data_IF_412604870985
#
_entry.id   IF_412604870985
#
_cell.length_a   1.000
_cell.length_b   1.000
_cell.length_c   1.000
_cell.angle_alpha   90.00
_cell.angle_beta   90.00
_cell.angle_gamma   90.00
#
_symmetry.space_group_name_H-M   'P 1'
#
loop_
_entity.id
_entity.type
_entity.pdbx_description
1 polymer ?
#
# COMPACT_ATOMS: atom_id res chain seq x y z
N UNK A 1 -1.08 -20.82 -55.98
CA UNK A 1 -1.27 -19.43 -55.23
C UNK A 1 -1.34 -19.43 -53.72
N UNK A 2 -1.92 -20.23 -53.13
CA UNK A 2 -2.73 -20.27 -51.73
C UNK A 2 -1.26 -20.39 -50.65
N UNK A 3 -0.47 -21.46 -50.74
CA UNK A 3 1.01 -21.49 -50.23
C UNK A 3 1.75 -19.82 -49.95
N UNK A 4 2.28 -19.45 -51.31
CA UNK A 4 2.51 -17.90 -50.93
C UNK A 4 2.07 -17.01 -50.44
N UNK A 5 0.86 -17.23 -50.44
CA UNK A 5 -0.51 -16.09 -49.59
C UNK A 5 -0.18 -16.79 -48.23
N UNK A 6 -0.75 -18.04 -47.83
CA UNK A 6 -0.12 -17.79 -46.44
C UNK A 6 1.05 -17.78 -45.20
N UNK A 7 2.51 -18.05 -46.25
CA UNK A 7 3.34 -17.70 -46.15
C UNK A 7 4.26 -16.31 -45.52
N UNK A 8 3.36 -15.54 -46.80
CA UNK A 8 3.10 -13.99 -47.04
C UNK A 8 2.83 -13.38 -45.39
N UNK A 9 1.41 -14.05 -45.08
CA UNK A 9 0.83 -14.00 -43.85
C UNK A 9 1.44 -14.17 -43.11
N UNK A 10 2.09 -15.42 -42.70
CA UNK A 10 2.77 -15.90 -41.67
C UNK A 10 3.76 -14.62 -40.92
N UNK A 11 4.71 -14.31 -42.26
CA UNK A 11 5.66 -13.45 -41.98
C UNK A 11 5.14 -12.31 -41.36
N UNK A 12 4.42 -11.79 -42.35
CA UNK A 12 3.31 -10.86 -41.62
C UNK A 12 3.03 -10.44 -40.46
N UNK A 13 2.45 -11.57 -39.76
CA UNK A 13 2.06 -11.64 -38.18
C UNK A 13 2.92 -12.10 -37.41
N UNK A 14 4.71 -12.54 -37.48
CA UNK A 14 5.42 -12.76 -37.20
C UNK A 14 5.90 -11.75 -36.98
N UNK A 15 6.10 -9.98 -37.75
CA UNK A 15 6.45 -9.00 -38.17
C UNK A 15 5.93 -8.40 -37.26
N UNK A 16 4.69 -8.86 -37.02
CA UNK A 16 3.66 -7.46 -36.48
C UNK A 16 3.60 -7.91 -34.87
N UNK A 17 3.99 -9.33 -34.39
CA UNK A 17 3.74 -9.55 -33.12
C UNK A 17 5.50 -9.48 -32.42
N UNK A 18 6.54 -9.45 -33.44
CA UNK A 18 7.64 -8.88 -33.38
C UNK A 18 7.99 -7.33 -32.80
N UNK A 19 7.01 -6.79 -33.50
CA UNK A 19 7.35 -5.11 -33.37
C UNK A 19 6.82 -5.01 -32.50
N UNK A 20 5.39 -5.30 -32.14
CA UNK A 20 5.04 -5.68 -30.74
C UNK A 20 5.62 -6.04 -29.63
N UNK A 21 5.92 -7.15 -30.02
CA UNK A 21 6.99 -7.39 -28.69
C UNK A 21 8.08 -6.59 -28.24
N UNK A 22 8.81 -6.15 -29.11
CA UNK A 22 9.78 -4.94 -29.45
C UNK A 22 9.68 -3.53 -28.81
N UNK A 23 8.11 -3.61 -28.75
CA UNK A 23 7.78 -2.07 -28.50
C UNK A 23 7.18 -2.10 -26.45
N UNK A 24 6.94 -3.69 -26.37
CA UNK A 24 6.43 -3.87 -25.05
C UNK A 24 8.11 -4.25 -23.82
N UNK A 25 8.86 -4.62 -25.61
CA UNK A 25 10.05 -4.67 -24.82
C UNK A 25 10.62 -3.19 -24.21
N UNK A 26 10.59 -2.80 -24.82
CA UNK A 26 11.10 -0.99 -25.20
C UNK A 26 10.23 -0.01 -23.79
N UNK A 27 9.31 -0.77 -23.54
CA UNK A 27 8.60 -0.41 -22.58
C UNK A 27 8.57 -0.76 -21.05
N UNK A 28 9.04 -2.10 -20.77
CA UNK A 28 9.19 -2.87 -19.85
C UNK A 28 10.66 -3.38 -19.92
N UNK A 29 11.27 -2.73 -18.94
CA UNK A 29 12.71 -3.30 -18.10
C UNK A 29 13.11 -4.64 -18.17
N UNK A 30 11.87 -5.47 -18.20
CA UNK A 30 12.30 -7.12 -18.05
C UNK A 30 11.43 -7.80 -19.25
N UNK A 31 11.99 -8.31 -20.15
CA UNK A 31 11.14 -9.23 -21.63
C UNK A 31 10.56 -9.82 -20.76
N UNK A 32 10.45 -11.00 -19.95
CA UNK A 32 10.08 -11.67 -19.46
C UNK A 32 9.03 -11.59 -18.82
N UNK A 33 8.58 -10.54 -18.22
CA UNK A 33 7.78 -10.15 -17.87
C UNK A 33 6.23 -9.84 -18.50
N UNK A 34 7.01 -8.87 -19.66
CA UNK A 34 6.55 -8.71 -20.73
C UNK A 34 5.64 -9.43 -21.33
N UNK A 35 6.55 -10.53 -22.01
CA UNK A 35 5.63 -12.18 -22.53
C UNK A 35 4.78 -12.75 -21.92
N UNK A 36 5.02 -12.78 -20.00
CA UNK A 36 3.98 -13.33 -19.36
C UNK A 36 2.44 -12.38 -19.64
N UNK A 37 2.66 -11.10 -19.76
CA UNK A 37 1.50 -10.26 -19.38
C UNK A 37 0.89 -10.79 -21.06
N UNK A 38 1.45 -11.24 -22.31
CA UNK A 38 0.52 -10.56 -23.73
C UNK A 38 -0.26 -12.22 -22.99
N UNK A 39 -0.04 -13.19 -22.40
CA UNK A 39 -0.63 -14.68 -22.57
C UNK A 39 -1.79 -14.75 -21.36
N UNK A 40 -1.19 -14.05 -19.99
CA UNK A 40 -2.17 -13.89 -18.43
C UNK A 40 -3.25 -12.61 -18.81
N UNK A 41 -4.42 -13.36 -19.03
CA UNK A 41 -5.45 -12.19 -19.18
C UNK A 41 -5.45 -11.02 -17.60
N UNK A 42 -5.68 -10.04 -17.98
CA UNK A 42 -5.82 -8.92 -16.68
C UNK A 42 -7.28 -9.09 -15.43
N UNK A 43 -6.38 -8.64 -14.27
CA UNK A 43 -7.74 -9.05 -13.51
C UNK A 43 -9.07 -7.92 -14.28
N UNK A 44 -9.11 -7.11 -14.39
CA UNK A 44 -10.29 -6.85 -15.50
C UNK A 44 -11.31 -7.67 -16.27
N UNK A 45 -10.37 -8.41 -17.00
CA UNK A 45 -11.05 -9.69 -17.77
C UNK A 45 -11.12 -10.79 -16.94
N UNK A 46 -11.03 -11.29 -16.03
CA UNK A 46 -10.82 -12.54 -15.41
C UNK A 46 -12.15 -12.29 -14.26
N UNK A 47 -11.88 -11.13 -13.31
CA UNK A 47 -13.16 -10.92 -12.85
C UNK A 47 -14.74 -9.99 -13.01
N UNK A 48 -14.20 -9.58 -14.25
CA UNK A 48 -15.14 -8.58 -14.73
C UNK A 48 -15.70 -7.25 -13.97
N UNK A 49 -14.67 -6.99 -13.21
CA UNK A 49 -14.86 -5.67 -12.07
C UNK A 49 -13.75 -4.82 -12.55
N UNK A 50 -13.73 -3.42 -12.22
CA UNK A 50 -12.78 -2.36 -12.10
C UNK A 50 -11.81 -2.49 -10.61
N UNK A 51 -12.64 -3.45 -9.75
CA UNK A 51 -12.34 -3.52 -8.43
C UNK A 51 -12.28 -4.80 -8.28
N UNK A 52 -11.13 -5.49 -6.77
CA UNK A 52 -11.98 -6.42 -6.50
C UNK A 52 -12.00 -6.45 -4.95
N UNK A 53 -12.96 -6.45 -3.96
CA UNK A 53 -12.74 -6.51 -2.17
C UNK A 53 -12.76 -7.91 -2.40
N UNK A 54 -11.52 -8.18 -1.29
CA UNK A 54 -10.47 -9.03 -0.33
C UNK A 54 -10.91 -9.24 0.78
N UNK A 55 -11.58 -10.01 1.59
CA UNK A 55 -10.91 -10.08 3.26
C UNK A 55 -10.18 -10.96 3.31
N UNK A 56 -9.37 -10.83 3.87
CA UNK A 56 -7.63 -11.08 4.52
C UNK A 56 -7.75 -11.56 5.83
N UNK A 57 -8.14 -12.67 6.49
CA UNK A 57 -7.76 -12.88 7.61
C UNK A 57 -6.48 -13.94 8.25
N UNK A 58 -5.70 -13.41 9.58
CA UNK A 58 -4.69 -14.25 9.86
C UNK A 58 -5.43 -14.85 11.19
N UNK A 59 -5.74 -16.03 11.19
CA UNK A 59 -5.75 -16.93 12.28
C UNK A 59 -4.56 -17.47 13.37
N UNK A 60 -5.04 -17.17 14.78
CA UNK A 60 -4.10 -17.65 15.64
C UNK A 60 -4.74 -18.98 16.07
N UNK A 61 -3.75 -19.93 15.80
CA UNK A 61 -4.06 -21.55 16.42
C UNK A 61 -3.59 -21.37 17.72
N UNK A 62 -4.42 -22.04 19.01
CA UNK A 62 -3.92 -21.90 20.25
C UNK A 62 -3.49 -23.29 19.93
N UNK A 63 -1.93 -24.11 20.35
CA UNK A 63 -1.18 -25.44 20.14
C UNK A 63 -2.01 -25.93 22.04
N UNK A 64 -1.90 -27.05 21.83
CA UNK A 64 -2.55 -28.03 22.95
C UNK A 64 -0.81 -27.88 23.37
N UNK A 65 -1.03 -28.22 25.15
CA UNK A 65 0.20 -28.67 25.93
C UNK A 65 1.16 -29.51 25.21
N UNK A 66 0.65 -30.20 24.02
CA UNK A 66 1.17 -31.49 23.44
C UNK A 66 1.46 -30.96 21.51
N UNK A 67 1.66 -29.96 21.17
CA UNK A 67 1.63 -29.23 20.38
C UNK A 67 0.69 -29.85 19.20
N UNK A 68 -0.57 -30.31 19.88
CA UNK A 68 -1.23 -30.74 18.87
C UNK A 68 -2.53 -29.70 18.13
N UNK A 69 -2.73 -29.30 17.32
CA UNK A 69 -3.76 -28.40 16.14
C UNK A 69 -5.19 -28.59 17.09
N UNK A 70 -5.61 -27.18 17.71
CA UNK A 70 -6.94 -27.39 17.53
C UNK A 70 -7.54 -26.20 16.87
N UNK A 71 -8.14 -27.23 16.31
CA UNK A 71 -8.72 -26.42 14.59
C UNK A 71 -9.95 -26.32 14.65
N UNK A 72 -10.71 -26.09 15.90
CA UNK A 72 -12.41 -25.82 16.21
C UNK A 72 -12.39 -24.70 17.08
N UNK A 73 -12.78 -23.67 16.10
CA UNK A 73 -12.97 -22.20 17.25
C UNK A 73 -12.10 -21.35 16.63
N UNK A 74 -10.99 -21.20 16.05
CA UNK A 74 -9.69 -20.07 16.03
C UNK A 74 -10.29 -19.23 15.75
N UNK A 75 -9.78 -17.71 16.31
CA UNK A 75 -10.21 -16.56 16.20
C UNK A 75 -9.46 -15.71 15.04
N UNK A 76 -9.71 -15.02 14.58
CA UNK A 76 -8.85 -14.00 13.34
C UNK A 76 -7.76 -13.10 14.29
N UNK A 77 -6.60 -13.05 14.01
CA UNK A 77 -5.66 -12.09 15.20
C UNK A 77 -5.51 -11.23 14.11
N UNK A 78 -5.50 -11.43 12.29
CA UNK A 78 -4.92 -9.91 11.22
C UNK A 78 -6.60 -10.12 11.12
N UNK A 79 -7.71 -8.70 10.76
CA UNK A 79 -8.48 -8.52 9.59
C UNK A 79 -8.49 -7.24 8.65
N UNK A 80 -8.04 -7.62 7.71
CA UNK A 80 -7.91 -6.78 6.47
C UNK A 80 -9.17 -7.01 5.30
N UNK A 81 -9.76 -5.71 5.32
CA UNK A 81 -10.35 -5.66 3.89
C UNK A 81 -9.68 -4.76 3.11
N UNK A 82 -8.87 -5.31 2.11
CA UNK A 82 -8.43 -5.37 1.05
C UNK A 82 -9.48 -4.59 -0.26
N UNK A 83 -9.24 -3.26 -0.73
CA UNK A 83 -9.36 -3.27 -2.25
C UNK A 83 -8.28 -3.25 -3.18
N UNK A 84 -8.55 -4.16 -4.22
CA UNK A 84 -7.59 -3.99 -5.49
C UNK A 84 -8.35 -3.56 -6.75
N UNK A 85 -7.72 -2.14 -6.57
CA UNK A 85 -8.08 -1.13 -8.08
C UNK A 85 -7.66 -1.39 -8.92
N UNK A 86 -8.30 -1.99 -10.09
CA UNK A 86 -7.26 -2.39 -11.06
C UNK A 86 -7.59 -1.37 -12.34
N UNK A 87 -8.25 -0.26 -12.21
CA UNK A 87 -8.81 1.21 -12.84
C UNK A 87 -6.63 1.65 -12.67
N UNK A 88 -6.59 1.84 -11.33
CA UNK A 88 -5.71 2.61 -10.99
C UNK A 88 -4.18 2.11 -10.21
N UNK A 89 -3.99 1.01 -10.68
CA UNK A 89 -2.93 0.18 -10.23
C UNK A 89 -2.58 0.31 -8.25
N UNK A 90 -3.51 0.20 -7.72
CA UNK A 90 -3.60 0.50 -6.43
C UNK A 90 -4.15 -0.94 -5.53
N UNK A 91 -3.54 -0.78 -4.04
CA UNK A 91 -3.91 -1.90 -3.50
C UNK A 91 -3.99 -0.62 -1.87
N UNK A 92 -5.82 -0.90 -1.46
CA UNK A 92 -5.85 -0.27 -0.99
C UNK A 92 -6.29 -1.37 0.45
N UNK A 93 -5.85 -1.15 1.75
CA UNK A 93 -5.64 -2.35 3.09
C UNK A 93 -5.79 -1.58 4.44
N UNK A 94 -7.44 -1.58 4.43
CA UNK A 94 -8.08 -1.44 5.62
C UNK A 94 -7.77 -2.28 7.03
N UNK A 95 -7.10 -2.35 8.10
CA UNK A 95 -6.95 -2.83 9.25
C UNK A 95 -7.93 -2.56 9.81
N UNK A 96 -8.64 -4.00 10.77
CA UNK A 96 -9.67 -3.62 11.29
C UNK A 96 -9.04 -4.85 12.81
N UNK A 97 -9.57 -3.84 13.74
CA UNK A 97 -8.47 -4.14 14.85
C UNK A 97 -9.76 -5.43 15.26
N UNK A 98 -8.71 -6.58 15.87
CA UNK A 98 -9.59 -7.93 16.24
C UNK A 98 -10.47 -7.66 17.48
N UNK A 99 -10.75 -6.75 18.22
CA UNK A 99 -10.89 -6.45 19.59
C UNK A 99 -12.47 -5.52 19.42
N UNK A 100 -12.14 -4.83 18.00
CA UNK A 100 -13.61 -3.99 17.87
C UNK A 100 -15.02 -4.34 17.69
N UNK A 101 -15.70 -3.83 18.75
CA UNK A 101 -17.09 -4.27 19.34
C UNK A 101 -17.75 -4.59 17.94
N UNK A 102 -18.33 -5.82 17.32
CA UNK A 102 -19.61 -5.69 16.10
C UNK A 102 -21.03 -6.87 16.76
N UNK A 103 -21.91 -6.63 16.13
CA UNK A 103 -22.88 -7.36 16.23
C UNK A 103 -23.24 -8.73 15.13
N UNK A 104 -23.12 -9.55 15.81
CA UNK A 104 -23.02 -11.01 15.58
C UNK A 104 -24.74 -11.10 14.91
N UNK A 105 -24.93 -12.38 13.86
CA UNK A 105 -25.91 -12.90 13.87
C UNK A 105 -27.29 -12.82 14.21
N UNK A 106 -27.14 -13.29 15.57
CA UNK A 106 -27.74 -13.71 16.89
C UNK A 106 -28.05 -12.51 16.97
N UNK A 107 -28.06 -11.09 16.73
CA UNK A 107 -28.12 -9.97 17.62
C UNK A 107 -27.36 -9.33 18.76
N UNK A 108 -26.43 -10.53 19.38
CA UNK A 108 -25.40 -10.38 20.17
C UNK A 108 -24.37 -9.35 19.68
N UNK A 109 -23.97 -9.11 21.44
CA UNK A 109 -22.70 -7.66 21.10
C UNK A 109 -21.34 -9.05 21.32
N UNK A 110 -20.15 -9.32 20.72
CA UNK A 110 -19.29 -9.37 20.91
C UNK A 110 -17.93 -8.87 19.89
N UNK A 111 -16.63 -8.96 20.27
CA UNK A 111 -15.29 -9.14 19.62
C UNK A 111 -15.75 -9.37 18.00
N UNK A 112 -15.53 -8.19 17.03
CA UNK A 112 -15.56 -8.83 15.48
C UNK A 112 -14.89 -10.30 15.02
N UNK A 113 -13.80 -10.93 15.84
CA UNK A 113 -13.04 -12.16 15.48
C UNK A 113 -14.11 -13.53 16.07
N UNK A 114 -14.98 -12.61 16.81
CA UNK A 114 -15.86 -13.86 17.61
C UNK A 114 -16.49 -14.67 15.97
N UNK A 115 -16.97 -13.62 14.91
CA UNK A 115 -17.10 -14.38 13.82
C UNK A 115 -16.55 -14.91 13.38
N UNK A 116 -15.39 -15.11 13.23
CA UNK A 116 -14.91 -16.39 12.43
C UNK A 116 -14.77 -17.48 13.37
N UNK A 117 -14.70 -17.38 14.62
CA UNK A 117 -14.46 -18.22 15.32
C UNK A 117 -15.84 -19.16 15.87
N UNK A 118 -17.25 -18.53 15.34
CA UNK A 118 -18.64 -19.14 15.75
C UNK A 118 -18.77 -19.60 14.45
N UNK A 119 -18.53 -18.96 13.15
CA UNK A 119 -19.12 -19.63 11.80
C UNK A 119 -18.46 -19.68 10.66
N UNK A 120 -16.79 -19.17 11.30
CA UNK A 120 -15.72 -19.63 10.09
C UNK A 120 -15.75 -18.39 9.08
N UNK A 121 -15.20 -18.46 7.79
CA UNK A 121 -14.59 -17.28 6.84
C UNK A 121 -16.41 -17.00 6.37
N UNK A 122 -16.93 -17.53 6.48
CA UNK A 122 -18.86 -17.62 5.83
C UNK A 122 -19.25 -16.55 6.54
N UNK A 123 -19.04 -16.25 7.98
CA UNK A 123 -20.05 -15.58 9.30
C UNK A 123 -19.10 -14.21 9.25
N UNK A 124 -17.70 -14.51 9.63
CA UNK A 124 -16.67 -13.48 9.35
C UNK A 124 -16.69 -12.48 8.81
N UNK A 125 -17.21 -13.32 6.81
CA UNK A 125 -17.18 -12.47 5.63
C UNK A 125 -18.70 -11.53 5.86
N UNK A 126 -19.95 -11.86 6.38
CA UNK A 126 -20.34 -11.55 6.40
C UNK A 126 -20.94 -10.03 7.55
N UNK A 127 -20.63 -10.52 8.94
CA UNK A 127 -20.42 -9.72 10.00
C UNK A 127 -19.51 -8.38 9.96
N UNK A 128 -18.42 -8.58 8.79
CA UNK A 128 -17.71 -7.52 8.60
C UNK A 128 -18.12 -6.32 7.57
N UNK A 129 -18.31 -7.61 6.41
CA UNK A 129 -18.84 -6.35 5.06
C UNK A 129 -20.34 -5.85 5.76
N UNK A 130 -21.28 -6.55 6.97
CA UNK A 130 -22.08 -5.72 7.20
C UNK A 130 -21.99 -4.48 8.54
N UNK A 131 -20.82 -4.92 9.41
CA UNK A 131 -19.98 -4.00 9.90
C UNK A 131 -18.97 -2.88 9.13
N UNK A 132 -19.02 -3.08 8.08
CA UNK A 132 -18.14 -1.62 7.39
C UNK A 132 -18.99 -1.09 6.54
N UNK A 133 -20.04 -1.44 6.50
CA UNK A 133 -21.32 -0.89 5.63
C UNK A 133 -20.53 -1.18 3.99
N UNK A 134 -20.37 -1.89 3.71
CA UNK A 134 -19.44 -2.80 1.82
C UNK A 134 -20.64 -3.57 1.08
N UNK A 135 -20.69 -3.74 0.22
CA UNK A 135 -21.94 -4.75 -0.59
C UNK A 135 -21.58 -6.30 -0.08
N UNK A 136 -20.44 -6.58 0.33
CA UNK A 136 -19.74 -8.15 0.34
C UNK A 136 -18.38 -7.67 -0.25
N UNK A 137 -17.40 -9.07 0.13
CA UNK A 137 -16.24 -9.52 -0.29
C UNK A 137 -16.13 -10.60 -1.55
N UNK A 138 -15.87 -9.69 -2.23
CA UNK A 138 -15.84 -10.94 -3.73
C UNK A 138 -15.13 -12.12 -3.49
N UNK A 139 -13.87 -12.30 -3.01
CA UNK A 139 -12.73 -13.21 -2.45
C UNK A 139 -11.98 -12.98 -1.33
N UNK A 140 -12.12 -14.41 -0.11
CA UNK A 140 -11.22 -13.92 0.31
C UNK A 140 -10.02 -14.86 0.70
N UNK A 141 -8.96 -14.67 1.49
CA UNK A 141 -7.67 -15.58 2.02
C UNK A 141 -7.69 -15.71 3.52
N UNK A 142 -8.08 -16.47 3.93
CA UNK A 142 -7.47 -17.10 5.79
C UNK A 142 -6.58 -17.73 5.56
N UNK A 143 -5.32 -17.12 6.32
CA UNK A 143 -4.08 -17.90 6.53
C UNK A 143 -3.63 -18.23 8.35
N UNK A 144 -3.23 -19.09 7.70
CA UNK A 144 -2.65 -20.20 8.82
C UNK A 144 -1.19 -19.13 9.78
N UNK A 145 -1.07 -19.34 10.67
CA UNK A 145 -0.09 -18.57 11.15
C UNK A 145 1.31 -19.01 10.44
N UNK A 146 0.96 -20.39 9.88
CA UNK A 146 2.76 -20.94 9.54
C UNK A 146 2.41 -20.79 7.71
N UNK A 147 1.61 -20.14 7.14
CA UNK A 147 1.81 -19.42 5.91
C UNK A 147 2.49 -18.57 6.05
N UNK A 148 2.52 -17.53 6.68
CA UNK A 148 3.66 -16.30 6.95
C UNK A 148 4.80 -16.93 7.20
N UNK A 149 5.08 -17.44 7.58
CA UNK A 149 6.41 -18.57 7.95
C UNK A 149 7.08 -18.90 6.73
N UNK A 150 6.35 -19.84 6.09
CA UNK A 150 6.61 -20.71 4.68
C UNK A 150 6.42 -19.29 3.32
N UNK A 151 5.90 -18.18 3.55
CA UNK A 151 5.92 -17.43 2.16
C UNK A 151 7.41 -16.56 2.95
N UNK A 152 7.33 -16.19 3.79
CA UNK A 152 9.12 -15.21 4.23
C UNK A 152 10.04 -16.29 3.67
N UNK A 153 10.24 -17.80 4.55
CA UNK A 153 11.17 -18.37 3.97
C UNK A 153 11.45 -18.88 2.08
N UNK A 154 10.67 -19.13 1.42
CA UNK A 154 10.27 -19.62 0.16
C UNK A 154 10.91 -18.07 -0.73
N UNK A 155 11.04 -16.97 0.12
CA UNK A 155 11.40 -15.91 -0.69
C UNK A 155 12.85 -15.38 0.12
N UNK A 156 13.80 -16.42 1.10
CA UNK A 156 14.59 -16.19 1.53
C UNK A 156 14.77 -15.08 2.18
N UNK A 157 13.99 -14.88 3.43
CA UNK A 157 13.76 -13.66 4.14
C UNK A 157 13.05 -12.61 3.74
N UNK A 158 12.74 -11.53 4.68
CA UNK A 158 12.60 -10.18 4.82
C UNK A 158 13.27 -9.06 5.09
N UNK A 159 13.58 -7.87 4.99
CA UNK A 159 14.68 -6.81 5.40
C UNK A 159 13.48 -6.20 6.42
N UNK A 160 13.61 -5.52 7.58
CA UNK A 160 12.45 -4.87 8.16
C UNK A 160 13.69 -3.80 9.12
N UNK A 161 13.45 -2.83 8.73
CA UNK A 161 13.78 -2.00 9.89
C UNK A 161 13.56 -1.58 11.27
N UNK A 162 14.08 -2.22 12.08
CA UNK A 162 13.01 -2.67 13.46
C UNK A 162 13.30 -1.64 14.43
N UNK A 163 12.46 -0.87 14.41
CA UNK A 163 12.25 0.14 16.01
C UNK A 163 11.88 -0.92 17.46
N UNK A 164 12.56 0.41 18.32
CA UNK A 164 12.64 0.12 19.74
C UNK A 164 10.91 0.36 19.84
N UNK A 165 10.24 -0.60 21.08
CA UNK A 165 8.62 -0.86 21.42
C UNK A 165 8.17 0.81 21.13
N UNK A 166 8.83 1.60 21.94
CA UNK A 166 8.12 2.83 22.21
C UNK A 166 8.19 3.40 21.34
N UNK A 167 9.15 3.41 20.46
CA UNK A 167 9.50 4.23 18.87
C UNK A 167 8.52 4.12 17.63
N UNK A 168 7.73 3.21 17.76
CA UNK A 168 6.47 2.73 16.36
C UNK A 168 5.70 4.06 15.91
N UNK A 169 5.34 5.02 16.98
CA UNK A 169 4.80 6.23 16.94
C UNK A 169 5.35 7.07 16.56
N UNK A 170 6.27 7.56 18.01
CA UNK A 170 7.00 8.56 18.27
C UNK A 170 8.27 8.60 17.88
N UNK A 171 8.50 9.71 16.88
CA UNK A 171 10.22 10.09 16.22
C UNK A 171 11.52 10.30 17.97
N UNK A 172 10.75 10.98 18.71
CA UNK A 172 11.64 11.24 19.89
C UNK A 172 11.19 10.86 21.52
N UNK A 173 12.17 10.89 21.86
CA UNK A 173 12.15 10.29 23.75
C UNK A 173 11.93 9.19 23.94
N UNK A 174 12.50 7.78 22.64
CA UNK A 174 12.28 6.70 23.29
C UNK A 174 13.68 6.49 23.92
N UNK A 175 13.33 5.38 25.33
CA UNK A 175 14.24 5.28 26.08
C UNK A 175 14.76 3.73 25.27
N UNK A 176 14.37 2.86 24.78
CA UNK A 176 15.08 1.97 23.65
C UNK A 176 15.50 0.92 24.59
N UNK A 177 14.04 0.23 24.64
CA UNK A 177 14.51 -1.98 24.86
C UNK A 177 14.13 -2.00 23.41
N UNK A 178 15.08 -2.97 23.69
CA UNK A 178 15.22 -4.31 22.42
C UNK A 178 13.94 -4.71 22.54
N UNK A 179 13.22 -5.50 21.79
CA UNK A 179 12.34 -6.21 21.30
C UNK A 179 12.88 -7.88 21.98
N UNK A 180 12.66 -8.15 22.75
CA UNK A 180 13.38 -9.16 24.31
C UNK A 180 12.58 -9.74 24.86
N UNK A 181 11.77 -10.31 24.36
CA UNK A 181 10.87 -10.98 24.96
C UNK A 181 10.85 -13.14 25.02
N UNK A 182 10.47 -13.91 25.84
CA UNK A 182 10.17 -14.80 25.65
C UNK A 182 8.74 -15.27 26.20
N UNK A 183 7.89 -15.68 25.77
CA UNK A 183 6.78 -16.41 26.10
C UNK A 183 6.73 -17.78 26.13
N UNK A 184 7.31 -19.02 27.01
CA UNK A 184 7.63 -20.13 26.80
C UNK A 184 5.71 -21.04 26.82
N UNK A 185 4.34 -19.89 27.33
CA UNK A 185 3.04 -20.69 26.92
C UNK A 185 2.84 -20.43 25.40
N UNK A 186 2.92 -19.23 25.27
CA UNK A 186 2.66 -18.51 23.92
C UNK A 186 3.84 -19.04 22.43
N UNK A 187 4.42 -19.84 22.73
CA UNK A 187 6.05 -20.19 21.78
C UNK A 187 6.30 -19.00 21.04
N UNK A 188 6.24 -17.90 22.26
CA UNK A 188 6.64 -16.92 21.02
C UNK A 188 8.11 -16.31 21.65
N UNK A 189 9.46 -16.46 21.12
CA UNK A 189 10.52 -16.11 20.79
C UNK A 189 11.27 -14.90 20.57
N UNK A 190 11.03 -13.90 20.75
CA UNK A 190 11.84 -12.59 20.10
C UNK A 190 12.85 -11.82 20.74
N UNK A 191 13.92 -11.70 19.89
CA UNK A 191 15.62 -11.20 20.57
C UNK A 191 15.56 -10.41 19.41
N UNK A 192 15.16 -8.98 18.44
CA UNK A 192 15.31 -8.25 17.53
C UNK A 192 16.07 -7.42 18.27
N UNK A 193 17.52 -6.74 17.96
CA UNK A 193 17.77 -5.50 18.15
C UNK A 193 17.26 -4.58 17.15
N UNK A 194 17.39 -3.15 17.76
CA UNK A 194 17.41 -1.99 16.42
C UNK A 194 17.61 -1.61 15.44
N UNK A 195 17.19 -1.33 14.42
CA UNK A 195 17.77 -1.20 13.00
C UNK A 195 17.45 -2.43 11.91
N UNK A 196 18.07 -2.27 10.95
CA UNK A 196 17.58 -3.18 9.77
C UNK A 196 18.40 -4.68 10.25
N UNK A 197 16.92 -4.93 10.39
CA UNK A 197 17.10 -6.71 10.81
C UNK A 197 16.88 -7.92 9.51
N UNK A 198 17.36 -8.75 9.10
CA UNK A 198 16.95 -10.09 8.37
C UNK A 198 15.96 -10.80 9.09
N UNK A 199 14.67 -10.84 8.86
CA UNK A 199 13.76 -11.55 9.14
C UNK A 199 13.67 -13.09 8.33
N UNK A 200 13.66 -14.38 9.04
CA UNK A 200 13.06 -15.75 8.16
C UNK A 200 11.37 -15.65 8.73
N UNK A 201 11.14 -16.76 8.42
CA UNK A 201 9.80 -16.84 8.58
C UNK A 201 9.12 -17.03 9.85
N UNK A 202 10.08 -17.57 10.96
CA UNK A 202 9.82 -17.64 12.23
C UNK A 202 10.24 -16.16 12.80
N UNK A 203 10.73 -15.53 12.42
CA UNK A 203 11.44 -14.09 12.88
C UNK A 203 10.20 -13.18 12.77
N UNK A 204 9.86 -13.42 11.69
CA UNK A 204 8.86 -12.28 10.82
C UNK A 204 7.51 -12.69 11.67
N UNK A 205 7.21 -14.28 11.90
CA UNK A 205 5.88 -14.22 12.36
C UNK A 205 6.00 -13.70 13.97
N UNK A 206 7.14 -14.18 14.56
CA UNK A 206 6.99 -13.64 16.07
C UNK A 206 7.10 -12.17 16.48
N UNK A 207 7.73 -11.02 15.04
CA UNK A 207 7.71 -9.64 15.19
C UNK A 207 6.11 -9.12 14.91
N UNK A 208 5.79 -10.14 13.95
CA UNK A 208 4.11 -9.85 14.00
C UNK A 208 3.37 -10.06 15.28
N UNK A 209 4.02 -11.23 15.94
CA UNK A 209 2.55 -11.19 17.14
C UNK A 209 3.10 -10.53 18.54
N UNK A 210 4.20 -9.68 18.20
CA UNK A 210 4.45 -8.82 19.44
C UNK A 210 3.29 -8.05 19.82
N UNK A 211 3.08 -7.87 21.53
CA UNK A 211 2.28 -7.01 22.02
C UNK A 211 2.42 -6.64 22.98
N UNK A 212 3.68 -6.98 23.68
CA UNK A 212 4.03 -6.15 25.12
C UNK A 212 4.89 -4.59 25.06
N UNK A 213 3.87 -3.85 24.04
CA UNK A 213 4.52 -2.45 24.33
C UNK A 213 3.35 -1.76 24.34
N UNK A 214 3.91 -0.30 24.88
CA UNK A 214 2.74 0.59 25.15
C UNK A 214 1.95 1.04 24.29
N UNK A 215 1.77 0.18 23.38
CA UNK A 215 0.30 0.42 22.14
C UNK A 215 -0.31 -0.71 21.81
N UNK A 216 0.35 -1.88 22.28
CA UNK A 216 -0.95 -3.23 21.85
C UNK A 216 -0.79 -3.50 20.85
N UNK A 217 -1.80 -3.76 20.28
CA UNK A 217 -2.45 -4.28 19.31
C UNK A 217 -2.50 -3.03 17.99
N UNK A 218 -2.82 -1.52 18.19
CA UNK A 218 -2.14 -0.77 17.16
C UNK A 218 -0.66 -1.28 16.37
N UNK A 219 -0.03 -1.13 17.72
CA UNK A 219 1.92 -1.43 17.40
C UNK A 219 2.06 -2.97 16.74
N UNK A 220 1.29 -3.51 17.00
CA UNK A 220 1.13 -5.27 16.33
C UNK A 220 0.56 -4.51 14.76
N UNK A 221 -0.29 -4.24 14.77
CA UNK A 221 -0.73 -4.25 13.33
C UNK A 221 0.41 -2.93 13.03
N UNK A 222 0.75 -2.15 13.07
CA UNK A 222 2.27 -1.41 12.33
C UNK A 222 3.10 -2.34 12.11
N UNK A 223 3.79 -3.50 12.77
CA UNK A 223 4.24 -4.65 12.09
C UNK A 223 4.35 -5.45 11.28
N UNK A 224 2.71 -5.74 11.44
CA UNK A 224 2.04 -6.79 10.10
C UNK A 224 2.23 -5.69 8.68
N UNK A 225 2.04 -4.40 8.81
CA UNK A 225 2.25 -3.47 7.49
C UNK A 225 3.50 -3.28 7.65
N UNK A 226 4.59 -3.18 8.18
CA UNK A 226 5.90 -3.22 7.99
C UNK A 226 6.14 -4.27 7.19
N UNK A 227 5.91 -5.62 8.05
CA UNK A 227 6.43 -6.85 7.06
C UNK A 227 5.86 -7.13 5.78
N UNK A 228 4.29 -6.89 5.42
CA UNK A 228 3.85 -7.04 4.32
C UNK A 228 4.87 -5.94 3.70
N UNK A 229 4.74 -4.76 3.30
CA UNK A 229 5.50 -3.54 2.89
C UNK A 229 6.89 -4.25 2.68
N UNK A 230 7.87 -4.83 3.20
CA UNK A 230 9.08 -5.98 3.21
C UNK A 230 9.27 -7.11 2.17
N UNK A 231 8.20 -7.68 2.80
CA UNK A 231 7.54 -8.60 1.49
C UNK A 231 7.47 -8.16 0.56
N UNK A 232 7.05 -6.87 -0.44
CA UNK A 232 6.19 -6.59 -1.58
C UNK A 232 7.15 -5.88 -1.37
N UNK A 233 8.06 -5.47 -1.06
CA UNK A 233 9.26 -4.62 -1.61
C UNK A 233 10.66 -5.38 -2.19
N UNK A 234 10.23 -6.89 -1.46
CA UNK A 234 11.70 -8.25 -1.79
C UNK A 234 11.16 -8.98 -3.05
N UNK A 235 9.76 -8.89 -3.28
CA UNK A 235 8.97 -9.71 -4.76
C UNK A 235 9.17 -8.46 -5.49
N UNK A 236 9.13 -7.30 -5.36
CA UNK A 236 9.49 -6.30 -6.76
C UNK A 236 11.37 -6.23 -6.87
N UNK A 237 12.32 -6.38 -5.66
CA UNK A 237 13.67 -6.19 -6.11
C UNK A 237 14.38 -7.56 -6.89
N UNK A 238 13.61 -8.86 -6.25
CA UNK A 238 14.00 -9.46 -6.83
C UNK A 238 13.22 -10.41 -8.43
N UNK A 239 12.56 -9.05 -9.14
CA UNK A 239 11.72 -10.18 -10.08
C UNK A 239 11.56 -10.69 -10.64
N UNK A 240 13.01 -11.53 -10.91
CA UNK A 240 13.63 -12.52 -12.00
C UNK A 240 13.47 -13.48 -11.28
N UNK A 241 13.92 -13.90 -9.47
CA UNK A 241 13.34 -14.77 -8.72
C UNK A 241 11.82 -15.00 -8.41
N UNK A 242 11.43 -14.09 -7.91
CA UNK A 242 10.15 -14.12 -7.90
C UNK A 242 8.90 -14.81 -8.79
N UNK A 243 9.31 -14.33 -9.90
CA UNK A 243 9.15 -14.64 -11.26
C UNK A 243 9.50 -16.58 -11.40
N UNK A 244 10.24 -17.11 -11.45
CA UNK A 244 10.95 -18.48 -11.32
C UNK A 244 10.03 -18.90 -10.46
N UNK A 245 9.92 -18.69 -9.34
CA UNK A 245 9.54 -19.30 -7.93
C UNK A 245 7.73 -19.09 -7.85
N UNK A 246 6.77 -18.40 -8.49
CA UNK A 246 5.76 -18.07 -8.54
C UNK A 246 4.67 -19.59 -8.42
N UNK A 247 5.01 -20.50 -9.32
CA UNK A 247 4.51 -21.80 -8.85
C UNK A 247 4.97 -22.30 -7.36
N UNK A 248 6.01 -22.10 -7.38
CA UNK A 248 6.20 -22.66 -5.27
C UNK A 248 5.16 -21.53 -4.83
N UNK A 249 5.02 -20.30 -5.07
CA UNK A 249 4.37 -19.41 -3.99
C UNK A 249 3.12 -19.55 -4.26
N UNK A 250 2.74 -20.29 -5.24
CA UNK A 250 1.17 -20.78 -5.54
C UNK A 250 0.91 -22.16 -4.70
N UNK A 251 1.43 -23.18 -4.69
CA UNK A 251 2.10 -24.13 -4.10
C UNK A 251 1.65 -23.75 -2.83
N UNK A 252 2.27 -23.00 -1.70
CA UNK A 252 2.22 -22.62 -0.58
C UNK A 252 0.91 -21.81 -0.22
N UNK A 253 0.70 -21.51 -1.20
CA UNK A 253 -0.52 -20.74 -0.82
C UNK A 253 -1.78 -21.45 -1.08
N UNK A 254 -1.78 -22.53 -1.64
CA UNK A 254 -2.88 -23.52 -1.66
C UNK A 254 -3.39 -24.41 -0.53
N UNK A 255 -1.11 -24.62 0.18
CA UNK A 255 -1.05 -25.62 1.13
C UNK A 255 -1.67 -24.48 2.70
N UNK A 256 -1.65 -23.75 2.57
CA UNK A 256 -1.64 -22.74 3.56
C UNK A 256 -2.73 -21.71 4.09
N UNK A 257 -3.10 -21.21 2.91
CA UNK A 257 -3.89 -20.35 2.41
C UNK A 257 -5.69 -20.91 2.40
N UNK A 258 -6.54 -21.03 2.58
CA UNK A 258 -8.12 -21.51 2.48
C UNK A 258 -8.72 -20.23 1.87
N UNK A 259 -9.03 -20.29 0.40
CA UNK A 259 -9.54 -19.45 -0.44
C UNK A 259 -9.92 -19.60 -1.61
N UNK A 260 -11.01 -19.17 -2.22
CA UNK A 260 -11.97 -19.00 -3.09
C UNK A 260 -11.18 -18.46 -4.42
N UNK A 261 -10.19 -17.88 -4.23
CA UNK A 261 -9.39 -17.59 -5.36
C UNK A 261 -8.74 -19.15 -6.59
N UNK A 262 -9.20 -18.75 -7.60
CA UNK A 262 -8.46 -20.04 -9.00
C UNK A 262 -6.97 -19.99 -8.99
N UNK A 263 -6.33 -20.55 -9.55
CA UNK A 263 -4.59 -20.62 -9.90
C UNK A 263 -4.71 -19.22 -10.84
N UNK A 264 -5.46 -19.18 -12.02
CA UNK A 264 -5.54 -18.21 -12.88
C UNK A 264 -5.74 -16.66 -12.50
N UNK A 265 -6.80 -16.94 -11.47
CA UNK A 265 -6.98 -15.68 -10.83
C UNK A 265 -5.89 -15.30 -9.72
N UNK A 266 -5.10 -15.84 -9.30
CA UNK A 266 -3.55 -15.60 -8.67
C UNK A 266 -2.89 -15.64 -9.61
N UNK A 267 -2.37 -15.77 -10.53
CA UNK A 267 -1.62 -15.62 -11.54
C UNK A 267 -1.96 -14.28 -12.23
N UNK A 268 -3.48 -13.91 -12.41
CA UNK A 268 -3.33 -12.76 -12.87
C UNK A 268 -3.19 -11.37 -12.53
N UNK A 269 -3.47 -11.72 -10.78
CA UNK A 269 -3.15 -10.68 -9.87
C UNK A 269 -1.97 -10.53 -9.65
N UNK A 270 -1.01 -11.78 -9.48
CA UNK A 270 0.57 -11.55 -9.40
C UNK A 270 0.96 -10.87 -10.56
N UNK A 271 0.68 -10.97 -11.50
CA UNK A 271 1.64 -10.36 -13.34
C UNK A 271 0.95 -9.50 -13.34
N UNK A 272 -0.42 -8.67 -12.74
CA UNK A 272 -0.56 -7.04 -13.06
C UNK A 272 -0.20 -6.46 -11.83
N UNK A 273 -0.11 -6.81 -10.65
CA UNK A 273 0.65 -5.75 -9.75
C UNK A 273 2.79 -6.34 -9.17
N UNK A 274 2.69 -7.08 -10.43
CA UNK A 274 3.84 -6.89 -10.65
C UNK A 274 4.95 -5.46 -11.13
N UNK A 275 5.93 -5.60 -9.98
CA UNK A 275 6.81 -3.96 -9.78
C UNK A 275 5.54 -2.56 -9.67
N UNK A 276 4.65 -2.93 -9.23
CA UNK A 276 3.91 -1.41 -8.53
C UNK A 276 5.07 -0.86 -7.63
N UNK A 277 4.38 -0.13 -7.51
CA UNK A 277 5.47 1.30 -6.23
C UNK A 277 5.01 0.90 -4.78
N UNK A 278 5.85 1.28 -3.98
CA UNK A 278 5.44 1.33 -2.53
C UNK A 278 4.23 2.17 -2.13
N UNK A 279 4.25 3.38 -3.11
CA UNK A 279 3.14 4.43 -2.74
C UNK A 279 1.90 3.74 -3.49
N UNK A 280 1.76 2.84 -4.40
CA UNK A 280 0.86 2.80 -4.67
C UNK A 280 -0.27 1.37 -3.79
N UNK A 281 0.51 1.00 -2.48
CA UNK A 281 -0.33 0.27 -1.73
C UNK A 281 -0.63 1.66 -0.59
N UNK A 282 -1.96 2.04 0.02
CA UNK A 282 -2.13 3.03 0.81
C UNK A 282 -2.86 1.47 1.96
N UNK A 283 -2.36 1.72 3.15
CA UNK A 283 -2.51 1.26 4.06
C UNK A 283 -3.05 1.93 5.62
N UNK A 284 -4.62 1.77 6.23
CA UNK A 284 -4.86 2.75 7.24
C UNK A 284 -5.28 1.19 7.66
N UNK A 285 -5.60 1.78 9.52
CA UNK A 285 -6.41 1.32 10.33
C UNK A 285 -7.80 2.23 10.68
N UNK A 286 -8.89 1.21 11.28
CA UNK A 286 -9.71 2.11 11.72
C UNK A 286 -9.71 2.40 12.95
N UNK A 287 -9.74 3.27 13.42
CA UNK A 287 -9.67 4.14 14.68
C UNK A 287 -11.05 3.88 14.97
N UNK A 288 -10.80 3.68 16.84
CA UNK A 288 -11.15 3.56 17.85
C UNK A 288 -11.08 4.89 19.15
N UNK A 289 -12.38 4.95 19.97
CA UNK A 289 -12.69 6.29 20.37
C UNK A 289 -12.51 6.03 21.80
N UNK A 290 -12.58 4.75 22.60
CA UNK A 290 -12.03 3.72 24.03
C UNK A 290 -12.72 2.77 24.09
N UNK A 291 -12.50 2.16 25.02
CA UNK A 291 -12.87 0.61 25.12
C UNK A 291 -14.00 0.40 26.09
N UNK A 292 -14.94 -0.68 25.80
CA UNK A 292 -15.98 -0.95 27.11
C UNK A 292 -15.57 -2.48 27.33
N UNK A 293 -16.33 -2.66 28.67
CA UNK A 293 -15.89 -4.17 28.67
C UNK A 293 -17.00 -5.13 28.35
N UNK A 294 -17.21 -6.02 27.58
CA UNK A 294 -18.24 -6.79 26.86
C UNK A 294 -18.18 -8.22 27.75
N UNK A 295 -19.77 -8.13 28.23
CA UNK A 295 -19.79 -9.56 28.81
C UNK A 295 -19.54 -10.48 28.42
N UNK A 296 -18.25 -11.51 29.17
CA UNK A 296 -17.78 -12.23 27.96
C UNK A 296 -16.69 -12.54 27.57
N UNK A 297 -16.12 -10.94 26.99
CA UNK A 297 -15.26 -11.21 25.73
C UNK A 297 -14.30 -9.77 26.66
N UNK A 298 -14.51 -9.09 27.93
CA UNK A 298 -13.56 -8.56 28.46
C UNK A 298 -13.68 -6.84 27.83
N UNK A 299 -12.23 -6.23 27.69
CA UNK A 299 -12.07 -5.14 27.07
C UNK A 299 -12.44 -5.21 25.53
N UNK A 300 -13.05 -4.57 25.08
CA UNK A 300 -13.73 -4.64 23.52
C UNK A 300 -13.34 -2.72 23.42
N UNK A 301 -12.98 -2.66 21.58
CA UNK A 301 -12.47 -0.99 21.14
C UNK A 301 -14.40 -0.77 20.50
N UNK A 302 -14.47 0.82 21.09
CA UNK A 302 -15.80 1.34 20.31
C UNK A 302 -15.11 1.89 19.31
N UNK A 303 -15.31 1.41 17.88
CA UNK A 303 -15.40 2.36 16.93
C UNK A 303 -15.06 3.84 16.61
N UNK A 304 -14.54 4.42 16.27
CA UNK A 304 -15.14 5.57 15.77
C UNK A 304 -15.79 5.73 14.40
N UNK A 305 -16.87 6.20 14.62
CA UNK A 305 -17.70 5.40 13.30
C UNK A 305 -17.96 6.20 12.35
N UNK A 306 -17.06 7.41 12.99
CA UNK A 306 -17.38 8.85 11.76
C UNK A 306 -16.15 8.79 10.96
N UNK A 307 -15.03 8.30 11.45
CA UNK A 307 -13.75 7.94 10.76
C UNK A 307 -13.70 6.85 9.98
N UNK A 308 -14.52 5.72 10.38
CA UNK A 308 -15.01 4.38 10.07
C UNK A 308 -15.45 4.41 9.08
N UNK A 309 -16.49 5.66 8.38
CA UNK A 309 -17.59 5.58 7.34
C UNK A 309 -16.44 6.27 6.26
N UNK A 310 -15.72 7.18 6.62
CA UNK A 310 -14.89 7.73 6.06
C UNK A 310 -14.03 6.72 5.17
N UNK A 311 -13.20 5.97 6.09
CA UNK A 311 -12.06 5.19 5.54
C UNK A 311 -12.46 4.18 4.80
N UNK A 312 -13.48 3.92 4.87
CA UNK A 312 -14.54 2.73 4.40
C UNK A 312 -15.07 3.23 2.40
N UNK A 313 -15.40 4.46 2.78
CA UNK A 313 -15.99 5.26 1.20
C UNK A 313 -14.28 5.80 0.88
N UNK A 314 -13.66 6.00 1.20
CA UNK A 314 -12.38 6.43 0.68
C UNK A 314 -11.15 5.73 0.31
N UNK A 315 -11.60 3.97 0.95
CA UNK A 315 -10.25 3.39 0.93
C UNK A 315 -11.44 1.70 -0.05
N UNK A 316 -12.28 1.57 0.35
CA UNK A 316 -13.37 0.47 -0.44
C UNK A 316 -14.66 0.78 -1.51
N UNK A 317 -15.13 1.50 -1.26
CA UNK A 317 -16.51 1.90 -2.07
C UNK A 317 -15.92 2.56 -2.57
N UNK A 318 -15.33 3.60 -2.94
CA UNK A 318 -15.29 5.03 -3.81
C UNK A 318 -13.77 5.48 -3.74
N UNK A 319 -12.38 4.60 -3.72
CA UNK A 319 -11.19 5.01 -4.00
C UNK A 319 -11.03 6.32 -4.68
N UNK A 320 -10.71 7.57 -4.10
CA UNK A 320 -10.83 8.55 -4.91
C UNK A 320 -10.21 8.15 -6.38
N UNK A 321 -10.35 8.27 -7.66
CA UNK A 321 -9.59 7.92 -8.78
C UNK A 321 -8.64 9.01 -8.63
N UNK A 322 -7.31 8.49 -8.52
CA UNK A 322 -6.10 9.53 -8.67
C UNK A 322 -6.55 10.20 -10.15
N UNK A 323 -5.98 11.16 -10.08
CA UNK A 323 -5.77 11.86 -11.23
C UNK A 323 -4.86 10.90 -12.55
N UNK A 324 -5.34 10.26 -13.60
CA UNK A 324 -4.36 8.85 -14.08
C UNK A 324 -2.71 9.49 -13.88
N UNK A 325 -2.20 8.74 -13.72
CA UNK A 325 -0.71 9.17 -14.31
C UNK A 325 -0.62 9.11 -15.68
N UNK A 326 -0.52 10.56 -15.96
CA UNK A 326 -0.37 10.88 -17.69
C UNK A 326 0.29 10.05 -18.13
N UNK A 327 0.03 9.62 -19.78
CA UNK A 327 1.44 9.35 -20.58
C UNK A 327 2.19 10.20 -20.97
N UNK A 328 3.18 9.83 -21.82
CA UNK A 328 4.11 10.61 -21.94
C UNK A 328 3.97 12.29 -22.92
N UNK A 329 2.68 11.64 -23.84
CA UNK A 329 1.72 12.68 -24.56
C UNK A 329 0.94 13.38 -24.25
N UNK A 330 0.32 12.51 -23.19
CA UNK A 330 -1.07 14.15 -21.92
C UNK A 330 -0.01 15.04 -21.50
N UNK A 331 1.08 14.64 -20.80
CA UNK A 331 2.35 15.40 -19.93
C UNK A 331 2.70 16.69 -21.16
N UNK A 332 2.89 16.08 -22.65
CA UNK A 332 3.85 16.70 -23.57
C UNK A 332 2.74 18.09 -24.01
N UNK A 333 1.03 17.90 -23.93
CA UNK A 333 0.14 18.37 -24.39
C UNK A 333 -0.11 19.28 -23.43
N UNK A 334 0.42 19.43 -22.39
CA UNK A 334 0.83 20.55 -21.53
C UNK A 334 1.75 21.49 -21.50
N UNK A 335 1.21 22.83 -21.97
CA UNK A 335 2.40 23.85 -22.24
C UNK A 335 2.74 24.67 -20.64
N UNK A 336 3.99 24.13 -20.21
CA UNK A 336 4.29 24.79 -18.99
C UNK A 336 3.94 25.93 -18.66
N UNK A 337 3.96 27.26 -19.28
CA UNK A 337 3.41 28.52 -19.59
C UNK A 337 2.26 28.97 -19.02
N UNK A 338 1.32 27.99 -19.17
CA UNK A 338 -0.09 27.87 -18.98
C UNK A 338 -0.20 27.50 -17.44
N UNK A 339 0.46 26.87 -16.85
CA UNK A 339 0.26 26.74 -15.37
C UNK A 339 0.69 27.78 -14.41
N UNK A 340 0.14 28.53 -13.70
CA UNK A 340 0.89 29.10 -12.29
C UNK A 340 1.18 28.14 -11.39
N UNK A 341 2.27 28.66 -10.94
CA UNK A 341 2.54 27.68 -9.95
C UNK A 341 3.46 28.71 -8.34
N UNK A 342 2.91 28.32 -7.19
CA UNK A 342 3.19 29.07 -6.29
C UNK A 342 4.17 28.03 -5.26
N UNK A 343 5.39 28.60 -4.66
CA UNK A 343 6.27 27.68 -4.16
C UNK A 343 6.67 28.52 -2.66
N UNK A 344 6.11 27.43 -1.52
CA UNK A 344 6.39 27.60 -0.29
C UNK A 344 7.74 26.83 0.47
N UNK A 345 8.08 27.12 1.45
CA UNK A 345 9.60 26.62 1.82
C UNK A 345 8.27 26.43 3.23
N UNK A 346 8.18 24.35 3.34
CA UNK A 346 7.75 23.69 4.34
C UNK A 346 8.97 23.05 5.32
N UNK A 347 10.30 23.36 4.74
CA UNK A 347 12.03 22.63 5.09
C UNK A 347 12.42 23.36 6.27
N UNK A 348 12.19 24.83 6.52
CA UNK A 348 12.91 25.95 7.06
C UNK A 348 14.34 26.01 6.43
N UNK A 349 14.59 25.86 5.74
CA UNK A 349 15.74 26.16 5.02
C UNK A 349 15.84 27.48 4.08
N UNK A 350 16.45 28.08 4.21
CA UNK A 350 16.77 29.20 3.57
C UNK A 350 17.02 29.32 2.23
N UNK A 351 16.02 30.13 1.47
CA UNK A 351 15.90 29.63 0.01
C UNK A 351 15.90 28.54 -0.66
N UNK A 352 15.27 27.41 0.24
CA UNK A 352 14.86 26.27 -0.63
C UNK A 352 13.94 26.04 -1.37
N UNK A 353 12.28 27.52 -1.05
CA UNK A 353 11.50 27.95 -1.77
C UNK A 353 11.72 28.26 -3.49
N UNK A 354 13.07 29.58 -3.06
CA UNK A 354 13.59 29.93 -4.33
C UNK A 354 14.41 29.19 -5.09
N UNK A 355 14.95 28.46 -4.57
CA UNK A 355 15.65 27.23 -5.88
C UNK A 355 14.84 26.74 -6.76
N UNK A 356 13.85 26.07 -5.66
CA UNK A 356 12.69 25.13 -6.61
C UNK A 356 11.89 25.74 -7.67
N UNK A 357 11.52 27.22 -7.32
CA UNK A 357 10.74 28.18 -7.77
C UNK A 357 12.16 28.92 -9.53
N UNK A 358 12.87 28.86 -8.96
CA UNK A 358 14.24 29.00 -10.30
C UNK A 358 14.26 27.59 -11.16
N UNK A 359 14.15 26.62 -11.00
CA UNK A 359 13.92 24.99 -11.86
C UNK A 359 12.39 25.41 -12.44
N UNK A 360 11.55 25.88 -11.28
CA UNK A 360 10.14 26.06 -12.30
C UNK A 360 10.02 26.48 -13.32
N UNK A 361 10.73 27.68 -13.24
CA UNK A 361 11.23 28.91 -14.08
C UNK A 361 11.62 28.55 -15.10
N UNK A 362 12.94 27.95 -15.10
CA UNK A 362 13.79 27.46 -16.36
C UNK A 362 12.86 26.43 -17.27
N UNK A 363 11.41 25.58 -16.54
CA UNK A 363 11.52 24.32 -17.20
C UNK A 363 10.01 24.95 -17.28
N UNK A 364 9.40 26.62 -17.63
CA UNK A 364 9.08 27.28 -18.22
C UNK A 364 7.65 27.74 -17.84
N UNK A 365 7.61 27.65 -16.19
CA UNK A 365 6.26 27.35 -16.02
C UNK A 365 6.10 29.23 -15.25
N UNK A 366 5.13 29.62 -15.25
CA UNK A 366 4.42 30.61 -14.16
C UNK A 366 4.77 31.06 -13.10
N UNK A 367 5.96 31.52 -12.31
CA UNK A 367 5.89 31.40 -10.96
C UNK A 367 4.63 32.52 -10.30
N UNK A 368 4.09 32.61 -9.35
CA UNK A 368 3.38 33.37 -9.09
C UNK A 368 3.88 33.10 -7.35
N UNK A 369 3.16 33.33 -6.23
CA UNK A 369 3.93 33.59 -5.15
C UNK A 369 5.45 32.61 -4.28
N UNK A 370 6.30 33.09 -4.15
CA UNK A 370 7.18 32.15 -3.84
C UNK A 370 7.29 33.10 -1.68
N UNK A 371 6.65 31.99 -0.88
CA UNK A 371 7.18 32.13 -0.01
C UNK A 371 7.19 30.92 1.33
N UNK A 372 6.93 31.17 2.37
CA UNK A 372 6.96 29.94 3.23
C UNK A 372 5.65 29.63 3.68
N UNK A 373 5.63 28.38 3.87
CA UNK A 373 4.50 27.46 4.35
C UNK A 373 3.82 27.85 5.48
N UNK A 374 2.65 26.99 5.78
CA UNK A 374 1.89 27.54 7.43
C UNK A 374 2.79 26.82 8.23
N UNK A 375 3.79 25.45 7.75
CA UNK A 375 4.75 25.59 9.28
C UNK A 375 5.92 24.90 8.06
N UNK A 376 6.83 24.46 9.26
CA UNK A 376 8.67 23.90 8.68
C UNK A 376 8.92 22.41 9.07
N UNK A 377 8.20 22.16 9.24
CA UNK A 377 8.08 20.76 9.79
C UNK A 377 8.09 19.62 8.50
N UNK A 378 7.60 20.08 7.13
CA UNK A 378 7.47 18.99 6.27
C UNK A 378 8.30 18.26 5.87
N UNK A 379 8.37 16.61 6.03
CA UNK A 379 9.62 15.75 6.17
C UNK A 379 9.89 15.49 4.69
N UNK A 380 8.84 15.55 3.62
CA UNK A 380 8.70 15.47 2.01
C UNK A 380 8.01 17.13 1.40
N UNK A 381 8.51 16.72 0.35
CA UNK A 381 7.67 18.03 -0.73
C UNK A 381 6.62 17.24 -1.01
N UNK A 382 5.55 18.36 -1.31
CA UNK A 382 4.25 17.89 -1.45
C UNK A 382 3.58 19.25 -2.78
N UNK A 383 2.72 18.14 -3.66
CA UNK A 383 1.99 19.57 -4.51
C UNK A 383 0.69 19.43 -4.75
N UNK A 384 0.51 20.54 -3.93
CA UNK A 384 -0.84 20.78 -4.19
C UNK A 384 -1.67 21.27 -5.26
N UNK A 385 -2.58 20.70 -5.94
CA UNK A 385 -3.03 21.14 -7.31
C UNK A 385 -4.50 21.51 -7.16
N UNK A 386 -4.95 23.12 -7.02
CA UNK A 386 -5.87 23.49 -6.97
C UNK A 386 -6.64 23.78 -8.17
N UNK A 387 -6.14 23.51 -9.19
CA UNK A 387 -6.39 23.96 -10.74
C UNK A 387 -7.52 22.33 -10.84
N UNK A 388 -8.41 22.75 -11.97
CA UNK A 388 -9.08 21.52 -12.31
C UNK A 388 -8.43 21.05 -14.20
N UNK A 389 -7.45 21.70 -14.57
CA UNK A 389 -6.55 21.43 -15.22
C UNK A 389 -5.90 19.80 -15.08
N UNK A 390 -6.19 19.30 -15.98
CA UNK A 390 -6.07 17.68 -15.04
C UNK A 390 -4.59 17.32 -15.62
N UNK A 391 -3.92 16.70 -14.83
CA UNK A 391 -2.94 16.53 -14.51
C UNK A 391 -1.51 17.58 -14.35
N UNK A 392 -2.60 18.96 -14.04
CA UNK A 392 -1.18 19.53 -13.84
C UNK A 392 -0.15 19.70 -12.52
N UNK A 393 -0.44 19.57 -11.72
CA UNK A 393 0.54 18.90 -10.84
C UNK A 393 1.71 17.44 -10.82
N UNK A 394 0.79 16.33 -12.03
CA UNK A 394 1.77 15.74 -12.73
C UNK A 394 2.85 16.50 -13.57
N UNK A 395 2.36 17.55 -14.32
CA UNK A 395 3.35 18.38 -15.46
C UNK A 395 4.42 18.71 -14.32
N UNK A 396 3.92 19.87 -13.25
CA UNK A 396 5.25 20.25 -12.41
C UNK A 396 5.77 19.55 -11.70
N UNK A 397 5.31 18.31 -11.00
CA UNK A 397 6.07 17.52 -10.64
C UNK A 397 6.74 16.76 -11.28
N UNK A 398 7.02 16.56 -13.06
CA UNK A 398 8.07 16.04 -14.24
C UNK A 398 9.10 16.92 -14.43
N UNK A 399 8.96 18.40 -14.38
CA UNK A 399 10.04 19.36 -13.94
C UNK A 399 11.29 19.42 -12.74
N UNK A 400 10.28 18.21 -11.94
CA UNK A 400 11.38 19.04 -10.69
C UNK A 400 13.18 17.69 -10.90
N UNK A 401 14.14 18.36 -10.18
CA UNK A 401 15.15 17.73 -9.87
C UNK A 401 14.73 16.32 -9.09
N UNK A 402 15.61 15.27 -9.18
CA UNK A 402 15.85 14.07 -8.02
C UNK A 402 16.10 14.62 -6.90
N UNK A 403 15.85 14.64 -5.34
CA UNK A 403 14.54 13.45 -5.22
C UNK A 403 13.24 13.92 -5.40
N UNK A 404 13.05 15.26 -5.71
CA UNK A 404 11.60 16.29 -5.57
C UNK A 404 10.74 15.65 -6.87
N UNK A 405 11.01 14.81 -7.57
CA UNK A 405 10.04 14.30 -8.94
C UNK A 405 8.95 12.43 -8.14
N UNK A 406 9.75 12.98 -6.88
CA UNK A 406 9.00 11.77 -6.17
C UNK A 406 7.82 12.32 -5.20
N UNK A 407 7.84 13.55 -5.25
CA UNK A 407 6.76 14.30 -4.44
C UNK A 407 5.27 13.56 -4.96
N UNK A 408 4.68 13.80 -3.70
CA UNK A 408 3.07 13.41 -3.81
C UNK A 408 2.47 14.56 -4.00
N UNK A 409 1.26 14.57 -5.49
CA UNK A 409 0.23 15.09 -6.21
C UNK A 409 -0.92 14.90 -4.82
N UNK A 410 -1.29 16.09 -4.29
CA UNK A 410 -2.62 16.04 -3.34
C UNK A 410 -3.44 16.78 -4.22
N UNK A 411 -4.74 16.52 -4.15
CA UNK A 411 -5.52 17.58 -4.18
C UNK A 411 -6.16 18.43 -3.26
N UNK A 412 -6.52 19.61 -3.33
CA UNK A 412 -7.17 20.01 -2.24
C UNK A 412 -8.07 19.34 -1.64
N UNK A 413 -8.01 19.45 -0.22
CA UNK A 413 -8.37 18.65 0.85
C UNK A 413 -10.09 19.93 0.86
N UNK A 414 -11.31 18.99 0.68
CA UNK A 414 -12.64 19.59 0.71
C UNK A 414 -12.62 19.71 2.03
N UNK A 415 -11.82 20.83 3.33
CA UNK A 415 -12.14 20.84 4.38
C UNK A 415 -12.72 21.68 4.44
N UNK A 416 -13.99 22.64 5.37
CA UNK A 416 -13.83 23.46 5.87
C UNK A 416 -13.56 24.00 6.69
N UNK A 417 -12.18 24.57 6.84
CA UNK A 417 -12.00 25.30 7.69
C UNK A 417 -12.05 26.81 8.20
N UNK A 418 -12.95 26.92 8.93
CA UNK A 418 -12.72 28.22 9.59
C UNK A 418 -11.62 28.74 10.36
N UNK A 419 -10.93 29.56 9.07
CA UNK A 419 -10.03 30.39 9.79
C UNK A 419 -9.81 31.63 8.54
N UNK A 420 -10.49 32.82 8.71
CA UNK A 420 -10.58 33.90 7.74
C UNK A 420 -9.43 34.85 7.60
N UNK A 421 -8.50 34.23 6.72
CA UNK A 421 -7.12 35.30 6.70
C UNK A 421 -6.58 34.55 5.21
N UNK A 422 -7.01 33.29 4.53
CA UNK A 422 -5.91 33.42 3.64
C UNK A 422 -6.53 32.99 1.93
N UNK A 423 -6.55 33.97 1.37
CA UNK A 423 -6.82 34.14 -0.07
C UNK A 423 -6.34 33.13 -0.58
N UNK A 424 -7.61 32.28 -1.29
CA UNK A 424 -7.47 31.75 -2.18
C UNK A 424 -6.44 31.93 -3.27
N UNK A 425 -5.75 30.97 -3.37
CA UNK A 425 -4.13 31.27 -4.44
C UNK A 425 -5.02 31.48 -5.65
N UNK A 426 -5.00 32.45 -6.57
CA UNK A 426 -4.87 31.99 -7.80
C UNK A 426 -3.83 31.01 -8.71
N UNK A 427 -3.06 30.34 -8.02
CA UNK A 427 -2.04 29.41 -8.64
C UNK A 427 -3.22 28.39 -9.02
N UNK A 428 -2.90 27.77 -10.10
CA UNK A 428 -2.96 26.49 -10.75
C UNK A 428 -2.22 24.92 -9.71
N UNK A 429 -1.11 25.42 -9.30
CA UNK A 429 -0.46 23.79 -8.04
C UNK A 429 1.05 24.93 -6.84
N UNK A 430 -0.03 24.48 -6.20
CA UNK A 430 1.40 25.41 -4.70
C UNK A 430 2.62 23.80 -4.36
N UNK A 431 3.58 24.26 -4.56
CA UNK A 431 4.88 23.25 -4.67
C UNK A 431 5.18 23.94 -2.88
N UNK A 432 4.93 22.52 -2.16
CA UNK A 432 5.66 22.88 -0.95
C UNK A 432 6.63 22.32 -0.56
N UNK A 433 8.02 23.16 -0.20
CA UNK A 433 9.37 22.06 -0.42
C UNK A 433 9.69 21.48 1.19
N UNK A 434 10.38 20.63 1.16
CA UNK A 434 10.16 19.48 2.59
C UNK A 434 11.86 19.37 2.51
N UNK A 435 12.04 18.89 3.56
CA UNK A 435 13.30 18.76 4.10
C UNK A 435 14.33 17.93 3.04
N UNK A 436 13.54 17.11 2.27
CA UNK A 436 13.94 16.02 1.32
C UNK A 436 14.59 16.86 0.15
N UNK A 437 14.08 18.26 -0.14
CA UNK A 437 15.00 18.94 -1.13
C UNK A 437 16.39 19.39 -0.61
N UNK A 438 16.81 19.46 0.68
CA UNK A 438 18.42 19.90 1.26
C UNK A 438 18.72 18.82 0.45
N UNK A 439 19.06 17.95 0.06
CA UNK A 439 19.85 16.85 -0.29
C UNK A 439 19.91 16.83 -2.08
N UNK A 440 19.73 18.04 -2.79
CA UNK A 440 20.02 18.38 -3.86
C UNK A 440 21.12 19.34 -4.11
N UNK A 441 21.85 18.87 -4.57
CA UNK A 441 23.05 19.94 -4.67
C UNK A 441 22.86 20.96 -5.79
N UNK A 442 23.60 21.75 -5.48
CA UNK A 442 23.63 23.27 -6.56
C UNK A 442 24.18 23.09 -7.52
N UNK A 443 23.40 22.80 -8.97
CA UNK A 443 23.83 23.14 -10.29
C UNK A 443 25.83 21.94 -10.56
N UNK A 444 24.50 21.19 -11.72
CA UNK A 444 25.59 20.51 -13.01
C UNK A 444 25.29 21.73 -13.92
N UNK A 445 26.49 22.94 -13.48
CA UNK A 445 27.02 23.19 -14.56
C UNK A 445 28.33 23.00 -15.15
N UNK A 446 28.46 22.17 -16.28
CA UNK A 446 29.63 21.71 -17.22
C UNK A 446 28.78 20.27 -17.51
N UNK A 447 29.22 20.56 -18.55
CA UNK A 447 29.52 19.37 -19.65
C UNK A 447 28.38 19.12 -20.94
N UNK A 448 29.09 20.38 -21.94
CA UNK A 448 28.91 20.48 -23.09
C UNK A 448 29.81 21.00 -23.96
N UNK A 449 31.30 20.12 -24.02
CA UNK A 449 31.57 20.18 -25.59
C UNK A 449 31.96 18.86 -26.12
#
# INVERSE_FOLDING_TARGET
MTKRILTVLAVLVAGTVATFAGYVMFEHKNPIVALSQMFVPSPPQVFGKSNLLVLVEGLDYDYTTKDEEFSTNSRSDVIWAVNLDFANKRVYQLSIPRDMVATLPNGSQAKINQAQSDGGVKEAKAVIAQWLGVPGFDRYAVLRIDATKAFVNAIGGVNVYVKSSDCLRYRTGCTGDSLDYDDSWGHLHIHLKEGVQHLDGERAVAYMRFRHDWCSDPCRIMRQQQVLHALVGKLKGDRVNTFLHLGDLISVMRKYVQTNFTDGELLSLATYFQGMPDSAIVTNQVPYTGEVDLPGYGDSLVPDTAERTRLVAAMLLSPPSPIPSPDAMALAAISPGTLRVDVENGSGVNGAASRVATVLRQAGFTIGEVGDADRFDYGSTIIRQHSNVTFAGAKVRSALPRPLRQAAVVPDATTPTSSPTRSLSNSDVTVIVGSDAAQTPAQDSQHHS
#
